data_IF_332542339763
#
_entry.id   IF_332542339763
#
_cell.length_a   1.000
_cell.length_b   1.000
_cell.length_c   1.000
_cell.angle_alpha   90.00
_cell.angle_beta   90.00
_cell.angle_gamma   90.00
#
_symmetry.space_group_name_H-M   'P 1'
#
loop_
_entity.id
_entity.type
_entity.pdbx_description
1 polymer ?
#
# COMPACT_ATOMS: atom_id res chain seq x y z
N UNK A 1 7.86 32.80 -15.32
CA UNK A 1 8.23 31.73 -15.65
C UNK A 1 8.24 30.53 -14.32
N UNK A 2 6.85 30.33 -14.40
CA UNK A 2 6.43 28.88 -13.46
C UNK A 2 6.77 27.72 -13.33
N UNK A 3 7.20 27.39 -12.42
CA UNK A 3 7.99 25.89 -12.04
C UNK A 3 6.60 25.07 -11.63
N UNK A 4 6.02 24.72 -12.90
CA UNK A 4 4.82 23.55 -12.82
C UNK A 4 5.39 22.07 -13.41
N UNK A 5 6.47 21.25 -12.92
CA UNK A 5 6.59 20.17 -13.61
C UNK A 5 6.64 19.29 -12.16
N UNK A 6 6.84 19.82 -10.95
CA UNK A 6 7.39 18.82 -9.85
C UNK A 6 5.93 18.25 -9.47
N UNK A 7 4.72 18.36 -10.06
CA UNK A 7 3.25 18.00 -8.69
C UNK A 7 2.55 16.80 -9.87
N UNK A 8 3.27 16.49 -10.91
CA UNK A 8 2.14 15.49 -11.95
C UNK A 8 2.82 14.08 -11.53
N UNK A 9 1.91 12.69 -11.16
CA UNK A 9 2.66 11.71 -11.03
C UNK A 9 3.28 10.97 -12.69
N UNK A 10 3.10 11.80 -13.62
CA UNK A 10 3.03 11.23 -14.92
C UNK A 10 4.31 11.66 -14.76
N UNK A 11 5.10 12.77 -14.03
CA UNK A 11 6.26 13.51 -14.42
C UNK A 11 6.91 12.52 -14.05
N UNK A 12 8.64 11.73 -14.77
CA UNK A 12 9.37 11.35 -13.68
C UNK A 12 10.18 11.57 -12.25
N UNK A 13 10.15 13.30 -12.57
CA UNK A 13 10.42 14.52 -11.68
C UNK A 13 9.96 13.56 -9.99
N UNK A 14 8.82 13.14 -10.20
CA UNK A 14 7.39 13.43 -9.12
C UNK A 14 8.42 12.18 -8.36
N UNK A 15 8.98 11.23 -8.83
CA UNK A 15 9.60 9.89 -8.06
C UNK A 15 11.45 10.38 -7.74
N UNK A 16 11.82 11.54 -7.65
CA UNK A 16 13.45 11.35 -7.88
C UNK A 16 13.64 11.26 -6.62
N UNK A 17 13.37 11.32 -5.64
CA UNK A 17 13.94 10.36 -4.29
C UNK A 17 12.80 9.62 -3.39
N UNK A 18 12.26 8.50 -4.56
CA UNK A 18 11.32 7.50 -4.19
C UNK A 18 11.48 6.39 -4.96
N UNK A 19 11.58 6.62 -6.21
CA UNK A 19 12.12 5.40 -7.38
C UNK A 19 13.75 5.13 -6.84
N UNK A 20 14.28 3.94 -7.19
CA UNK A 20 15.84 3.06 -6.62
C UNK A 20 16.45 3.79 -7.65
N UNK A 21 16.25 3.84 -9.56
CA UNK A 21 16.84 4.38 -10.40
C UNK A 21 16.28 5.43 -11.19
N UNK A 22 16.33 5.74 -12.05
CA UNK A 22 16.23 6.49 -13.20
C UNK A 22 14.73 5.91 -13.82
N UNK A 23 15.64 4.80 -14.30
CA UNK A 23 14.30 3.67 -14.91
C UNK A 23 13.27 3.26 -14.18
N UNK A 24 13.01 3.08 -13.12
CA UNK A 24 12.23 3.26 -12.47
C UNK A 24 11.43 4.15 -12.38
N UNK A 25 12.08 5.08 -12.24
CA UNK A 25 11.05 6.77 -12.19
C UNK A 25 10.34 6.77 -12.81
N UNK A 26 11.08 6.44 -14.32
CA UNK A 26 10.53 6.70 -15.84
C UNK A 26 9.13 6.04 -15.55
N UNK A 27 9.50 4.45 -15.26
CA UNK A 27 8.43 3.59 -15.32
C UNK A 27 7.24 3.79 -14.79
N UNK A 28 7.17 3.87 -13.51
CA UNK A 28 6.40 4.73 -12.47
C UNK A 28 5.24 6.03 -13.17
N UNK A 29 6.56 7.22 -13.57
CA UNK A 29 5.42 7.77 -14.75
C UNK A 29 4.62 7.50 -15.53
N UNK A 30 5.85 6.61 -16.61
CA UNK A 30 4.10 5.91 -18.00
C UNK A 30 3.54 5.13 -17.19
N UNK A 31 3.70 4.24 -15.73
CA UNK A 31 2.22 3.58 -15.67
C UNK A 31 1.20 4.31 -15.17
N UNK A 32 1.69 5.81 -14.23
CA UNK A 32 0.57 6.80 -13.83
C UNK A 32 -0.13 7.08 -15.18
N UNK A 33 0.67 7.25 -16.37
CA UNK A 33 0.48 7.74 -17.67
C UNK A 33 -1.16 6.92 -18.41
N UNK A 34 -0.30 5.57 -18.20
CA UNK A 34 -1.22 4.26 -18.47
C UNK A 34 -2.51 4.05 -17.80
N UNK A 35 -2.41 4.66 -16.76
CA UNK A 35 -3.77 4.02 -15.52
C UNK A 35 -4.48 5.37 -15.78
N UNK A 36 -4.35 6.62 -15.89
CA UNK A 36 -4.46 7.60 -16.54
C UNK A 36 -5.51 7.49 -17.76
N UNK A 37 -4.88 6.80 -19.10
CA UNK A 37 -5.34 6.92 -20.37
C UNK A 37 -6.57 5.99 -20.20
N UNK A 38 -6.40 4.94 -19.44
CA UNK A 38 -7.29 3.78 -18.99
C UNK A 38 -8.65 4.21 -18.68
N UNK A 39 -8.57 4.84 -17.58
CA UNK A 39 -9.58 5.82 -16.75
C UNK A 39 -10.34 6.83 -17.74
N UNK A 40 -9.39 7.25 -18.03
CA UNK A 40 -9.92 8.38 -19.34
C UNK A 40 -11.05 7.81 -20.64
N UNK A 41 -10.56 6.09 -21.04
CA UNK A 41 -11.17 5.34 -21.97
C UNK A 41 -12.46 5.45 -21.34
N UNK A 42 -12.51 4.90 -20.45
CA UNK A 42 -13.76 4.16 -20.02
C UNK A 42 -15.00 5.49 -20.03
N UNK A 43 -15.05 6.87 -20.29
CA UNK A 43 -15.32 7.72 -20.45
C UNK A 43 -15.59 8.17 -21.85
N UNK A 44 -14.81 7.69 -22.91
CA UNK A 44 -14.63 8.42 -24.07
C UNK A 44 -15.68 7.91 -25.28
N UNK A 45 -15.78 8.02 -26.13
CA UNK A 45 -16.80 7.55 -27.28
C UNK A 45 -15.76 5.95 -27.81
N UNK A 46 -16.43 5.00 -28.49
CA UNK A 46 -16.13 3.40 -29.38
C UNK A 46 -14.90 4.09 -30.06
N UNK A 47 -15.23 5.10 -31.02
CA UNK A 47 -13.39 5.18 -31.61
C UNK A 47 -12.17 5.79 -30.85
N UNK A 48 -12.89 6.64 -29.93
CA UNK A 48 -11.90 7.05 -29.47
C UNK A 48 -10.56 6.26 -28.14
N UNK A 49 -12.09 6.01 -27.80
CA UNK A 49 -11.80 4.39 -26.55
C UNK A 49 -10.62 3.87 -26.85
N UNK A 50 -11.07 3.31 -28.37
CA UNK A 50 -10.35 2.26 -28.56
C UNK A 50 -8.43 2.60 -28.97
N UNK A 51 -8.55 3.99 -29.38
CA UNK A 51 -7.27 4.83 -29.59
C UNK A 51 -6.81 4.70 -28.59
N UNK A 52 -7.20 5.43 -27.35
CA UNK A 52 -6.66 5.12 -25.97
C UNK A 52 -6.15 3.86 -25.46
N UNK A 53 -6.95 2.71 -25.37
CA UNK A 53 -6.19 1.92 -24.98
C UNK A 53 -5.40 1.36 -25.78
N UNK A 54 -5.12 1.29 -26.82
CA UNK A 54 -3.99 0.90 -27.97
C UNK A 54 -2.57 1.61 -27.20
N UNK A 55 -2.69 3.22 -26.93
CA UNK A 55 -1.51 3.87 -26.50
C UNK A 55 -1.53 3.69 -24.93
N UNK A 56 -2.33 3.06 -24.09
CA UNK A 56 -2.12 2.61 -22.23
C UNK A 56 -1.44 1.24 -23.23
N UNK A 57 -1.63 0.01 -23.78
CA UNK A 57 -0.70 -0.79 -24.01
C UNK A 57 0.08 -0.43 -24.72
N UNK A 58 0.23 0.06 -25.63
CA UNK A 58 2.04 0.34 -26.17
C UNK A 58 3.02 0.59 -24.79
N UNK A 59 2.61 1.71 -23.72
CA UNK A 59 3.28 2.14 -22.93
C UNK A 59 3.38 0.70 -21.85
N UNK A 60 2.68 0.14 -21.94
CA UNK A 60 2.85 -1.55 -20.81
C UNK A 60 3.79 -2.51 -21.89
N UNK A 61 3.56 -2.72 -23.06
CA UNK A 61 3.96 -3.85 -23.48
C UNK A 61 5.83 -3.34 -23.38
N UNK A 62 5.72 -2.21 -23.83
CA UNK A 62 7.29 -1.62 -23.87
C UNK A 62 8.41 -2.12 -22.47
N UNK A 63 7.65 -1.83 -20.94
CA UNK A 63 8.11 -2.50 -20.03
C UNK A 63 8.04 -3.96 -19.28
N UNK A 64 6.67 -4.71 -19.74
CA UNK A 64 6.80 -5.66 -19.45
C UNK A 64 7.38 -6.66 -20.69
N UNK A 65 8.05 -6.44 -21.62
CA UNK A 65 8.76 -6.86 -22.74
C UNK A 65 10.37 -7.09 -22.26
N UNK A 66 10.70 -6.30 -21.21
CA UNK A 66 12.27 -5.95 -20.97
C UNK A 66 12.25 -6.94 -20.03
N UNK A 67 13.96 -7.27 -19.79
CA UNK A 67 14.55 -8.97 -19.57
C UNK A 67 15.04 -8.00 -17.78
N UNK A 68 14.70 -7.52 -17.25
CA UNK A 68 15.03 -6.98 -15.95
C UNK A 68 13.99 -6.98 -14.85
N UNK A 69 14.13 -6.61 -14.12
CA UNK A 69 13.29 -6.73 -12.51
C UNK A 69 12.11 -5.40 -12.81
N UNK A 70 12.11 -4.51 -13.93
CA UNK A 70 11.45 -3.23 -13.95
C UNK A 70 10.20 -4.05 -14.58
N UNK A 71 10.05 -5.27 -15.44
CA UNK A 71 9.05 -5.59 -16.06
C UNK A 71 8.25 -6.43 -14.62
N UNK A 72 8.72 -6.78 -14.03
CA UNK A 72 8.27 -7.13 -12.40
C UNK A 72 7.22 -5.84 -11.58
N UNK A 73 7.97 -4.92 -11.61
CA UNK A 73 7.76 -3.74 -10.91
C UNK A 73 6.43 -3.48 -11.77
N UNK A 74 6.08 -3.43 -13.38
CA UNK A 74 4.79 -3.24 -13.96
C UNK A 74 3.89 -3.89 -13.24
N UNK A 75 4.16 -5.31 -13.56
CA UNK A 75 3.13 -6.23 -13.01
C UNK A 75 2.67 -5.95 -11.30
N UNK A 76 3.90 -6.09 -10.69
CA UNK A 76 3.35 -5.71 -9.42
C UNK A 76 2.55 -4.12 -9.39
N UNK A 77 2.85 -3.12 -9.55
CA UNK A 77 1.98 -2.37 -9.87
C UNK A 77 0.53 -2.17 -10.36
N UNK A 78 0.40 -3.38 -11.44
CA UNK A 78 -0.87 -3.58 -11.77
C UNK A 78 -2.17 -4.19 -10.57
N UNK A 79 -1.22 -4.91 -10.30
CA UNK A 79 -1.90 -5.85 -8.97
C UNK A 79 -1.95 -5.28 -7.72
N UNK A 80 -1.44 -4.16 -7.50
CA UNK A 80 -1.73 -3.03 -6.27
C UNK A 80 -2.34 -2.56 -6.90
N UNK A 81 -3.10 -1.93 -8.04
CA UNK A 81 -4.07 -1.15 -8.42
C UNK A 81 -5.33 -1.76 -8.23
N UNK A 82 -5.34 -3.16 -8.54
CA UNK A 82 -6.45 -4.15 -8.43
C UNK A 82 -6.67 -4.07 -6.58
N UNK A 83 -5.84 -4.53 -6.18
CA UNK A 83 -6.13 -4.94 -5.06
C UNK A 83 -6.37 -3.64 -3.97
N UNK A 84 -6.03 -2.24 -4.44
CA UNK A 84 -6.44 -1.35 -3.77
C UNK A 84 -7.69 -0.89 -4.35
N UNK A 85 -8.79 -1.22 -5.74
CA UNK A 85 -9.34 -1.00 -6.05
C UNK A 85 -10.86 -2.17 -5.59
N UNK A 86 -10.22 -3.71 -5.06
CA UNK A 86 -11.22 -4.54 -4.46
C UNK A 86 -11.76 -4.53 -3.21
N UNK A 87 -10.34 -4.41 -2.36
CA UNK A 87 -9.89 -4.27 -1.05
C UNK A 87 -9.03 -2.89 -0.08
N UNK A 88 -9.31 -2.05 -0.39
CA UNK A 88 -9.26 -0.80 -0.38
C UNK A 88 -8.61 -0.84 1.83
N UNK A 89 -9.42 -1.35 2.41
CA UNK A 89 -9.28 -1.30 3.82
C UNK A 89 -8.43 -2.08 3.99
N UNK A 90 -8.33 -2.80 3.47
CA UNK A 90 -7.05 -4.77 3.78
C UNK A 90 -5.57 -4.01 3.41
N UNK A 91 -5.46 -3.36 2.21
CA UNK A 91 -4.36 -2.71 1.32
C UNK A 91 -4.06 -1.59 2.59
N UNK A 92 -4.54 -0.71 2.87
CA UNK A 92 -4.67 0.28 4.15
C UNK A 92 -3.68 -0.35 5.02
N UNK A 93 -4.55 -1.36 5.89
CA UNK A 93 -3.95 -1.97 6.83
C UNK A 93 -2.91 -2.66 6.62
N UNK A 94 -1.87 -3.19 5.53
CA UNK A 94 -1.61 -3.50 4.94
C UNK A 94 -0.03 -2.80 5.09
N UNK A 95 0.07 -1.60 4.54
CA UNK A 95 0.67 -0.45 4.57
C UNK A 95 0.89 0.16 5.84
N UNK A 96 0.11 0.45 6.71
CA UNK A 96 0.09 1.12 8.19
C UNK A 96 0.97 0.53 9.23
N UNK A 97 0.72 -1.76 8.59
CA UNK A 97 1.91 -2.62 9.58
C UNK A 97 3.37 -2.22 9.20
N UNK A 98 3.49 -2.35 7.77
CA UNK A 98 4.77 -1.82 7.35
C UNK A 98 5.37 -1.08 7.77
N UNK A 99 4.41 0.29 7.64
CA UNK A 99 5.07 1.68 8.19
C UNK A 99 5.25 1.41 9.59
N UNK A 100 4.79 0.58 10.79
CA UNK A 100 4.86 0.34 11.82
C UNK A 100 5.85 -0.01 12.24
N UNK A 101 6.05 -1.39 11.41
CA UNK A 101 7.41 -2.62 12.13
C UNK A 101 9.13 -1.58 11.36
N UNK A 102 8.27 -0.98 10.20
CA UNK A 102 9.49 0.43 9.44
C UNK A 102 10.25 1.37 10.98
N UNK A 103 8.64 2.01 11.23
CA UNK A 103 9.32 2.72 12.51
C UNK A 103 10.20 2.33 13.57
N UNK A 104 9.79 0.59 13.88
CA UNK A 104 10.12 0.04 15.20
C UNK A 104 11.44 -1.08 14.74
N UNK A 105 11.80 -0.56 13.51
CA UNK A 105 13.14 -1.09 13.04
C UNK A 105 13.15 -3.06 12.74
N UNK A 106 11.76 -3.05 12.47
CA UNK A 106 11.48 -4.75 11.83
C UNK A 106 12.16 -4.18 10.37
N UNK A 107 12.48 -5.67 10.06
CA UNK A 107 12.89 -5.82 8.88
C UNK A 107 11.29 -6.11 8.07
N UNK A 108 11.37 -5.00 6.64
CA UNK A 108 9.71 -5.76 6.05
C UNK A 108 10.03 -6.80 5.04
N UNK A 109 9.04 -7.39 5.44
CA UNK A 109 8.69 -8.61 4.56
C UNK A 109 8.58 -9.03 3.18
N UNK A 110 8.46 -7.64 2.87
CA UNK A 110 7.94 -7.14 1.61
C UNK A 110 9.81 -6.72 0.71
N UNK A 111 10.30 -6.76 -0.54
CA UNK A 111 10.71 -6.12 -1.09
C UNK A 111 10.34 -4.60 -1.44
N UNK A 112 11.62 -3.58 -1.08
CA UNK A 112 10.82 -1.71 -1.20
C UNK A 112 10.05 -1.87 -2.51
N UNK A 113 10.44 -2.34 -3.76
CA UNK A 113 9.78 -1.97 -5.00
C UNK A 113 8.33 -2.36 -4.61
N UNK A 114 8.08 -3.38 -4.16
CA UNK A 114 6.65 -3.67 -3.52
C UNK A 114 6.18 -2.96 -2.83
N UNK A 115 6.47 -2.35 -1.99
CA UNK A 115 6.40 -1.44 -1.02
C UNK A 115 6.05 0.16 -1.39
N UNK A 116 6.66 0.33 -2.58
CA UNK A 116 6.63 1.70 -3.78
C UNK A 116 5.32 1.11 -4.84
N UNK A 117 5.54 0.26 -4.95
CA UNK A 117 3.84 -0.10 -5.88
C UNK A 117 2.62 0.26 -4.91
N UNK A 118 2.55 -0.49 -3.48
CA UNK A 118 1.44 -0.27 -2.55
C UNK A 118 1.28 1.06 -2.61
N UNK A 119 2.11 1.94 -2.27
CA UNK A 119 2.11 3.39 -1.95
C UNK A 119 1.65 4.07 -3.38
N UNK A 120 2.00 3.81 -4.74
CA UNK A 120 1.73 4.47 -5.60
C UNK A 120 0.22 4.28 -6.29
N UNK A 121 0.08 3.12 -6.37
CA UNK A 121 -1.48 2.30 -6.25
C UNK A 121 -2.27 2.64 -5.43
N UNK A 122 -2.08 2.89 -4.05
CA UNK A 122 -3.08 4.02 -3.12
C UNK A 122 -3.28 4.53 -3.59
N UNK A 123 -2.35 5.56 -4.29
CA UNK A 123 -2.44 7.42 -5.21
C UNK A 123 -3.02 7.14 -5.75
N UNK A 124 -2.93 6.44 -7.19
CA UNK A 124 -3.62 6.40 -8.09
C UNK A 124 -5.05 5.89 -7.87
N UNK A 125 -5.48 5.14 -7.21
CA UNK A 125 -6.43 4.83 -7.34
C UNK A 125 -7.63 5.70 -5.79
N UNK A 126 -6.72 6.63 -5.49
CA UNK A 126 -7.50 7.57 -4.70
C UNK A 126 -7.80 7.28 -3.12
N UNK A 127 -7.18 6.26 -2.57
CA UNK A 127 -7.51 6.29 -1.46
C UNK A 127 -5.70 6.21 -0.56
N UNK A 128 -4.88 6.97 -1.12
CA UNK A 128 -3.79 7.59 0.05
C UNK A 128 -3.20 8.85 -0.51
N UNK A 129 -2.72 9.39 0.14
CA UNK A 129 -1.44 10.49 -0.86
C UNK A 129 0.24 9.62 -0.64
N UNK A 130 0.95 9.63 -1.80
CA UNK A 130 2.04 9.30 -1.27
C UNK A 130 2.60 10.71 -1.53
N UNK A 131 3.08 10.64 -0.04
CA UNK A 131 3.96 12.10 -0.14
C UNK A 131 5.28 12.19 -0.68
N UNK A 132 5.98 12.17 -1.61
CA UNK A 132 7.00 12.53 -2.14
C UNK A 132 7.47 13.90 -1.71
N UNK A 133 9.01 13.54 -1.70
CA UNK A 133 9.56 15.11 -1.47
C UNK A 133 9.43 15.88 -2.25
N UNK A 134 8.47 15.64 -3.69
CA UNK A 134 8.27 16.60 -4.13
C UNK A 134 7.09 17.59 -4.24
N UNK A 135 6.49 16.63 -3.75
CA UNK A 135 4.94 16.95 -3.01
C UNK A 135 4.74 17.16 -1.44
N UNK A 136 5.87 17.38 -0.51
CA UNK A 136 6.20 17.72 0.79
C UNK A 136 6.26 18.99 1.04
N UNK A 137 5.97 19.53 1.58
CA UNK A 137 6.62 21.09 2.69
C UNK A 137 7.69 20.82 3.49
N UNK A 138 8.54 21.54 3.79
CA UNK A 138 9.84 21.62 4.29
C UNK A 138 9.34 20.41 5.94
N UNK A 139 8.26 20.82 6.35
CA UNK A 139 8.32 20.49 7.72
C UNK A 139 7.72 18.71 7.42
N UNK A 140 6.87 18.55 6.68
CA UNK A 140 6.38 17.10 6.36
C UNK A 140 7.37 16.28 5.86
N UNK A 141 8.56 16.66 5.71
CA UNK A 141 9.56 15.96 5.37
C UNK A 141 10.79 15.31 6.71
N UNK A 142 9.68 15.91 7.24
CA UNK A 142 10.46 14.87 9.08
C UNK A 142 9.35 14.15 9.23
N UNK A 143 8.47 13.50 8.95
CA UNK A 143 7.64 12.40 9.31
C UNK A 143 7.45 11.76 8.44
N UNK A 144 8.21 12.12 6.98
CA UNK A 144 8.06 11.13 5.96
C UNK A 144 8.66 9.69 6.47
N UNK A 145 8.05 8.55 6.63
CA UNK A 145 8.35 7.45 6.52
C UNK A 145 10.09 7.13 5.64
N UNK A 146 10.84 7.01 6.71
CA UNK A 146 11.67 6.53 6.52
C UNK A 146 12.13 5.39 6.22
N UNK A 147 11.26 5.32 4.92
CA UNK A 147 10.87 3.41 4.98
C UNK A 147 12.44 3.31 3.66
N UNK A 148 12.87 4.16 2.95
CA UNK A 148 13.41 4.06 1.84
C UNK A 148 14.85 4.62 2.21
N UNK A 149 15.71 3.98 2.32
CA UNK A 149 17.74 3.84 1.75
C UNK A 149 18.08 5.39 2.68
N UNK A 150 17.30 6.35 3.45
CA UNK A 150 17.91 7.66 3.95
C UNK A 150 19.19 7.02 4.97
N UNK A 151 20.17 6.32 4.58
CA UNK A 151 21.27 6.21 5.42
C UNK A 151 21.65 7.74 5.50
N UNK A 152 21.49 8.55 6.25
CA UNK A 152 21.98 9.97 7.04
C UNK A 152 23.03 9.68 7.77
N UNK A 153 24.07 9.16 7.30
CA UNK A 153 25.57 9.41 7.16
C UNK A 153 25.99 8.81 8.71
N UNK A 154 26.10 7.86 9.05
CA UNK A 154 27.21 6.93 9.88
C UNK A 154 28.22 6.90 8.94
N UNK A 155 29.96 7.39 9.42
CA UNK A 155 30.92 6.71 8.88
C UNK A 155 31.18 5.61 8.74
N UNK A 156 31.31 4.94 8.05
CA UNK A 156 31.66 3.67 6.91
C UNK A 156 32.66 3.06 7.93
N UNK A 157 32.53 2.21 8.82
CA UNK A 157 33.62 1.14 8.64
C UNK A 157 33.65 -0.09 8.35
N UNK A 158 34.53 -0.25 7.90
CA UNK A 158 34.98 -1.65 7.12
C UNK A 158 34.29 -2.51 7.24
N UNK A 159 33.91 -3.61 6.67
CA UNK A 159 33.97 -5.11 6.80
C UNK A 159 33.69 -5.81 5.55
N UNK A 160 34.62 -6.46 4.85
CA UNK A 160 35.10 -7.26 4.11
C UNK A 160 33.84 -8.33 4.04
N UNK A 161 33.01 -8.52 2.83
CA UNK A 161 33.12 -9.83 2.00
C UNK A 161 32.16 -11.17 3.15
N UNK A 162 31.02 -11.10 1.96
CA UNK A 162 30.74 -12.55 2.03
C UNK A 162 29.10 -12.38 1.17
N UNK A 163 29.44 -13.54 0.14
CA UNK A 163 28.88 -13.38 -0.98
C UNK A 163 27.79 -14.55 -0.50
N UNK A 164 26.14 -14.11 -0.79
CA UNK A 164 24.83 -14.41 -0.55
C UNK A 164 24.60 -15.68 -1.87
N UNK A 165 24.56 -16.88 -1.67
CA UNK A 165 23.99 -18.02 -2.26
C UNK A 165 22.53 -17.45 -3.08
N UNK A 166 22.68 -18.00 -3.52
CA UNK A 166 21.40 -17.56 -4.78
C UNK A 166 20.08 -18.51 -5.13
N UNK A 167 20.16 -19.29 -4.04
CA UNK A 167 19.28 -20.48 -4.51
C UNK A 167 18.15 -20.40 -2.97
N UNK A 168 17.38 -18.95 -2.54
CA UNK A 168 15.67 -19.24 -1.76
C UNK A 168 15.17 -17.88 -1.91
N UNK A 169 14.56 -17.47 -2.99
CA UNK A 169 13.56 -16.83 -2.50
C UNK A 169 12.42 -17.49 -2.04
N UNK A 170 12.00 -17.04 -0.69
CA UNK A 170 10.38 -17.07 -0.72
C UNK A 170 9.65 -16.43 -1.20
N UNK A 171 8.68 -17.26 -1.69
CA UNK A 171 7.48 -16.40 -2.25
C UNK A 171 7.04 -15.72 -1.44
N UNK A 172 7.60 -14.72 -1.25
CA UNK A 172 6.63 -13.59 0.03
C UNK A 172 6.05 -12.71 -1.19
N UNK A 173 5.18 -13.24 -2.01
CA UNK A 173 4.16 -12.02 -2.76
C UNK A 173 3.00 -11.66 -2.23
N UNK A 174 2.19 -10.92 -2.58
CA UNK A 174 1.57 -9.96 -1.89
C UNK A 174 0.42 -10.65 -1.68
N UNK A 175 -0.11 -11.79 -1.74
CA UNK A 175 -1.08 -12.32 -1.39
C UNK A 175 -0.52 -13.08 -0.02
N UNK A 176 0.36 -13.75 0.22
CA UNK A 176 1.11 -13.89 1.46
C UNK A 176 1.43 -12.99 2.38
N UNK A 177 1.61 -11.51 2.26
CA UNK A 177 1.48 -10.94 2.84
C UNK A 177 -0.09 -10.11 3.56
N UNK A 178 -0.89 -10.33 2.17
CA UNK A 178 -2.52 -10.18 3.07
C UNK A 178 -2.80 -11.22 3.62
N UNK A 179 -2.79 -12.32 3.67
CA UNK A 179 -3.34 -13.75 4.36
C UNK A 179 -2.19 -13.62 5.98
N UNK A 180 -0.97 -12.66 6.04
CA UNK A 180 -0.85 -12.42 7.11
C UNK A 180 -1.46 -11.71 8.27
N UNK A 181 -1.47 -10.29 7.21
CA UNK A 181 -2.61 -9.25 7.36
C UNK A 181 -3.99 -9.44 8.31
N UNK A 182 -4.55 -10.68 7.62
CA UNK A 182 -5.88 -11.11 7.89
C UNK A 182 -5.92 -12.39 8.78
N UNK A 183 -4.65 -12.64 9.52
CA UNK A 183 -4.62 -14.06 10.07
C UNK A 183 -4.47 -13.15 11.60
N UNK A 184 -3.97 -12.19 11.83
CA UNK A 184 -4.18 -11.37 13.47
C UNK A 184 -6.03 -11.36 13.66
N UNK A 185 -7.00 -11.71 12.83
CA UNK A 185 -8.10 -11.75 13.59
C UNK A 185 -7.85 -13.20 13.85
N UNK A 186 -7.95 -13.75 14.96
CA UNK A 186 -8.50 -14.75 16.20
C UNK A 186 -8.86 -13.67 17.08
N UNK A 187 -10.11 -13.17 17.24
CA UNK A 187 -10.82 -12.88 18.44
C UNK A 187 -10.55 -14.24 19.25
N UNK A 188 -9.98 -13.98 20.24
CA UNK A 188 -9.84 -14.71 21.51
C UNK A 188 -11.36 -14.82 22.00
N UNK A 189 -12.39 -15.11 21.66
CA UNK A 189 -13.81 -15.21 22.26
C UNK A 189 -13.51 -16.44 23.44
N UNK A 190 -13.53 -15.05 24.95
CA UNK A 190 -13.90 -15.68 25.70
C UNK A 190 -14.96 -15.80 26.11
N UNK A 191 -15.69 -16.99 25.85
CA UNK A 191 -16.97 -17.13 26.67
C UNK A 191 -17.22 -16.65 27.85
N UNK A 192 -18.10 -15.05 28.16
CA UNK A 192 -18.34 -15.06 29.30
C UNK A 192 -19.50 -15.81 30.13
N UNK A 193 -18.97 -16.45 30.95
CA UNK A 193 -19.69 -17.06 31.74
C UNK A 193 -21.18 -16.71 32.44
N UNK A 194 -21.95 -16.55 31.64
CA UNK A 194 -23.52 -16.85 32.20
C UNK A 194 -23.47 -17.22 33.61
N UNK A 195 -23.86 -15.98 34.42
CA UNK A 195 -24.05 -15.53 35.49
C UNK A 195 -25.57 -16.07 35.70
N UNK A 196 -26.32 -16.85 35.74
CA UNK A 196 -27.48 -17.45 36.30
C UNK A 196 -28.21 -16.38 37.56
N UNK A 197 -29.26 -15.20 37.46
CA UNK A 197 -30.08 -15.56 38.55
C UNK A 197 -31.36 -16.22 38.68
N UNK A 198 -30.86 -17.71 39.62
CA UNK A 198 -31.48 -18.43 40.06
C UNK A 198 -32.35 -17.77 40.78
N UNK A 199 -33.95 -18.20 40.87
CA UNK A 199 -35.44 -18.08 41.23
C UNK A 199 -35.03 -18.32 42.65
N UNK A 200 -35.61 -16.46 43.41
CA UNK A 200 -35.87 -16.90 44.90
C UNK A 200 -37.08 -15.95 44.78
N UNK A 201 -38.33 -17.08 44.36
CA UNK A 201 -39.53 -16.60 45.22
C UNK A 201 -39.75 -16.93 46.71
N UNK A 202 -40.22 -15.82 47.32
CA UNK A 202 -40.46 -16.15 49.13
C UNK A 202 -41.37 -14.78 49.23
N UNK A 203 -42.74 -14.55 49.28
CA UNK A 203 -43.75 -14.23 50.52
C UNK A 203 -43.90 -13.39 51.01
N UNK A 204 -44.97 -12.60 51.21
CA UNK A 204 -46.26 -12.65 52.07
C UNK A 204 -46.22 -10.97 52.56
N UNK A 205 -47.32 -10.60 53.10
CA UNK A 205 -48.84 -10.94 52.90
C UNK A 205 -50.11 -10.00 52.45
N UNK A 206 -50.95 -10.29 52.55
CA UNK A 206 -52.17 -9.53 52.60
C UNK A 206 -52.92 -8.78 53.82
N UNK A 207 -53.36 -7.43 53.91
CA UNK A 207 -54.00 -7.43 54.87
C UNK A 207 -55.20 -5.88 54.76
N UNK A 208 -56.05 -6.19 55.83
CA UNK A 208 -57.54 -5.56 55.42
C UNK A 208 -57.58 -3.95 55.67
N UNK A 209 -58.50 -2.98 55.12
CA UNK A 209 -59.98 -2.80 55.52
C UNK A 209 -60.06 -1.37 54.75
N UNK A 210 -61.38 -1.57 53.97
CA UNK A 210 -62.64 -1.10 54.73
C UNK A 210 -62.94 0.08 54.57
N UNK A 211 -63.96 0.52 53.61
CA UNK A 211 -64.36 1.90 53.74
C UNK A 211 -64.61 2.82 55.38
N UNK A 212 -65.73 3.88 55.07
CA UNK A 212 -67.03 4.01 53.76
C UNK A 212 -66.50 5.25 53.10
#
# INVERSE_FOLDING_TARGET
MTAAGASDSTDPFYFANTGACWDEQLLRADFARAHRVREAAYRADNDEMAVMLADADRLADRWRSRDDDLAAVWEGLDDAVLGWRHAPATMARLLNNLEHDARHGHESLLPEAEIRNLYQAGELTGHRTWLTPATMTRDASYHAPRIFGQHVGAPSADSQGQEPDPASTPDAGIESAVAHAVADETPTWVPETESDPASSASSSPLHMECGP
#
